data_IF_246444878839
#
_entry.id   IF_246444878839
#
_cell.length_a   1.000
_cell.length_b   1.000
_cell.length_c   1.000
_cell.angle_alpha   90.00
_cell.angle_beta   90.00
_cell.angle_gamma   90.00
#
_symmetry.space_group_name_H-M   'P 1'
#
loop_
_entity.id
_entity.type
_entity.pdbx_description
1 polymer ?
#
# COMPACT_ATOMS: atom_id res chain seq x y z
N UNK A 1 -4.07 -10.42 19.91
CA UNK A 1 -5.25 -10.89 18.55
C UNK A 1 -4.17 -10.01 17.85
N UNK A 2 -3.18 -10.53 16.27
CA UNK A 2 -2.53 -9.96 15.71
C UNK A 2 -3.43 -8.89 14.77
N UNK A 3 -2.80 -7.92 14.93
CA UNK A 3 -3.53 -6.46 13.94
C UNK A 3 -2.65 -6.17 12.63
N UNK A 4 -3.51 -5.31 11.63
CA UNK A 4 -2.47 -4.87 10.60
C UNK A 4 -2.76 -3.73 11.06
N UNK A 5 -2.10 -2.58 10.62
CA UNK A 5 -1.84 -1.23 10.71
C UNK A 5 -1.20 -0.95 9.64
N UNK A 6 -1.58 0.40 9.01
CA UNK A 6 -1.71 0.88 7.52
C UNK A 6 -1.33 2.38 7.83
N UNK A 7 -0.28 3.57 7.84
CA UNK A 7 -0.11 4.42 7.56
C UNK A 7 0.21 4.64 5.93
N UNK A 8 -0.52 5.66 5.78
CA UNK A 8 -0.42 6.32 4.51
C UNK A 8 -1.52 7.47 4.11
N UNK A 9 -1.46 7.86 2.43
CA UNK A 9 -2.37 8.96 2.37
C UNK A 9 -3.93 8.25 2.17
N UNK A 10 -4.97 9.38 2.61
CA UNK A 10 -6.07 8.47 1.80
C UNK A 10 -6.91 9.93 0.65
N UNK A 11 -7.08 9.75 -0.20
CA UNK A 11 -8.08 11.24 -1.65
C UNK A 11 -9.37 10.33 -1.40
N UNK A 12 -9.75 11.33 -2.40
CA UNK A 12 -11.39 11.42 -2.54
C UNK A 12 -10.70 11.25 -4.48
N UNK A 13 -11.06 10.20 -5.20
CA UNK A 13 -10.36 10.17 -6.33
C UNK A 13 -12.09 10.75 -7.08
N UNK A 14 -11.99 11.58 -7.92
CA UNK A 14 -13.27 11.97 -9.02
C UNK A 14 -12.57 12.08 -10.17
N UNK A 15 -13.45 10.33 -11.08
CA UNK A 15 -13.11 10.06 -12.03
C UNK A 15 -13.57 10.77 -13.90
N UNK A 16 -13.38 11.66 -14.35
CA UNK A 16 -13.78 12.17 -15.24
C UNK A 16 -14.08 11.44 -16.81
N UNK A 17 -14.75 11.46 -17.37
CA UNK A 17 -14.73 10.85 -18.88
C UNK A 17 -15.30 11.87 -19.87
N UNK A 18 -14.59 12.32 -21.28
CA UNK A 18 -15.54 13.15 -21.86
C UNK A 18 -16.05 14.46 -20.81
N UNK A 19 -14.78 14.90 -20.13
CA UNK A 19 -15.51 16.41 -19.44
C UNK A 19 -16.59 16.04 -18.35
N UNK A 20 -16.85 14.75 -17.79
CA UNK A 20 -18.30 14.50 -17.54
C UNK A 20 -17.29 13.86 -15.87
N UNK A 21 -18.07 13.80 -15.06
CA UNK A 21 -17.67 13.06 -13.35
C UNK A 21 -18.56 11.92 -13.93
N UNK A 22 -17.65 10.76 -13.77
CA UNK A 22 -18.42 8.96 -14.02
C UNK A 22 -18.63 8.49 -12.70
N UNK A 23 -17.70 8.57 -11.59
CA UNK A 23 -17.14 8.35 -10.71
C UNK A 23 -16.58 8.61 -9.56
N UNK A 24 -16.85 8.57 -8.41
CA UNK A 24 -16.14 9.15 -7.23
C UNK A 24 -15.98 8.50 -5.88
N UNK A 25 -14.63 8.14 -5.77
CA UNK A 25 -14.43 7.28 -4.65
C UNK A 25 -13.46 7.27 -3.78
N UNK A 26 -13.02 7.07 -2.68
CA UNK A 26 -12.04 6.42 -1.63
C UNK A 26 -10.99 6.19 -2.10
N UNK A 27 -9.90 6.80 -2.14
CA UNK A 27 -8.50 5.69 -2.61
C UNK A 27 -7.81 5.69 -1.69
N UNK A 28 -6.46 6.04 -2.13
CA UNK A 28 -5.12 5.66 -1.74
C UNK A 28 -4.45 4.01 -1.59
N UNK A 29 -3.00 4.41 -1.66
CA UNK A 29 -2.36 2.81 -2.25
C UNK A 29 -2.57 1.81 -1.03
N UNK A 30 -2.47 2.38 0.68
CA UNK A 30 -2.36 2.05 1.73
C UNK A 30 -4.09 1.93 1.99
N UNK A 31 -4.47 2.40 1.61
CA UNK A 31 -6.03 2.65 1.68
C UNK A 31 -7.19 1.31 1.89
N UNK A 32 -6.49 1.46 0.04
CA UNK A 32 -6.95 0.27 -0.86
C UNK A 32 -6.95 -1.08 -0.16
N UNK A 33 -5.78 -1.35 0.20
CA UNK A 33 -5.55 -2.61 0.29
C UNK A 33 -5.48 -3.16 2.11
N UNK A 34 -6.03 -1.74 2.93
CA UNK A 34 -6.44 -2.03 4.01
C UNK A 34 -8.17 -1.97 3.87
N UNK A 35 -9.13 -1.56 3.21
CA UNK A 35 -10.36 -1.82 2.86
C UNK A 35 -10.39 -3.38 2.69
N UNK A 36 -9.67 -3.67 1.19
CA UNK A 36 -9.71 -5.21 0.74
C UNK A 36 -9.94 -6.32 2.37
N UNK A 37 -8.55 -6.02 2.83
CA UNK A 37 -8.21 -6.97 4.07
C UNK A 37 -9.35 -6.41 5.28
N UNK A 38 -9.76 -5.30 5.29
CA UNK A 38 -10.96 -5.55 6.16
C UNK A 38 -12.08 -6.03 5.98
N UNK A 39 -12.27 -6.37 4.66
CA UNK A 39 -13.77 -7.17 4.04
C UNK A 39 -13.35 -8.33 4.41
N UNK A 40 -12.37 -9.08 4.84
CA UNK A 40 -11.86 -10.35 5.30
C UNK A 40 -11.96 -10.50 6.79
N UNK A 41 -12.13 -9.53 7.29
CA UNK A 41 -12.82 -9.02 8.60
C UNK A 41 -11.36 -9.39 9.28
N UNK A 42 -10.29 -9.13 8.71
CA UNK A 42 -8.81 -8.95 9.64
C UNK A 42 -9.14 -7.74 10.55
N UNK A 43 -8.35 -7.19 11.79
CA UNK A 43 -8.19 -6.40 12.50
C UNK A 43 -7.31 -5.48 11.80
N UNK A 44 -7.95 -4.76 11.36
CA UNK A 44 -7.05 -3.20 10.56
C UNK A 44 -7.40 -2.00 10.63
N UNK A 45 -6.39 -1.04 11.10
CA UNK A 45 -6.06 0.14 11.58
C UNK A 45 -5.54 0.91 10.28
N UNK A 46 -6.06 2.34 10.18
CA UNK A 46 -5.41 3.40 9.14
C UNK A 46 -5.01 4.41 10.51
N UNK A 47 -3.88 4.82 10.05
CA UNK A 47 -2.95 6.12 10.34
C UNK A 47 -3.10 6.87 9.54
N UNK A 48 -3.78 8.24 9.27
CA UNK A 48 -3.91 8.84 7.95
C UNK A 48 -4.70 10.08 8.67
N UNK A 49 -5.31 10.85 7.45
CA UNK A 49 -5.68 12.46 7.72
C UNK A 49 -6.78 12.67 6.43
N UNK A 50 -7.72 13.56 7.11
CA UNK A 50 -9.12 14.16 6.58
C UNK A 50 -9.03 15.42 6.94
N UNK A 51 -10.07 16.44 6.00
CA UNK A 51 -10.77 17.18 6.33
C UNK A 51 -11.48 16.97 7.71
N UNK A 52 -12.32 17.98 8.19
CA UNK A 52 -13.78 17.65 8.71
C UNK A 52 -14.95 17.94 7.83
N UNK A 53 -15.00 17.94 6.71
CA UNK A 53 -15.77 18.34 5.59
C UNK A 53 -16.46 17.13 5.05
N UNK A 54 -17.80 17.19 4.49
CA UNK A 54 -18.66 15.88 3.73
C UNK A 54 -17.61 14.74 3.50
N UNK A 55 -16.75 14.99 2.28
CA UNK A 55 -15.86 14.48 2.31
C UNK A 55 -15.27 13.48 2.85
N UNK A 56 -14.24 13.72 3.83
CA UNK A 56 -13.64 13.52 4.94
C UNK A 56 -14.58 12.46 6.07
N UNK A 57 -15.89 12.42 5.92
CA UNK A 57 -17.11 11.77 6.99
C UNK A 57 -17.09 10.60 5.80
N UNK A 58 -17.58 11.23 4.62
CA UNK A 58 -17.88 9.93 3.99
C UNK A 58 -16.62 8.67 3.68
N UNK A 59 -15.48 9.73 3.64
CA UNK A 59 -14.05 8.46 4.08
C UNK A 59 -14.23 7.95 5.11
N UNK A 60 -14.62 8.42 6.25
CA UNK A 60 -14.54 7.79 7.49
C UNK A 60 -15.59 6.86 7.38
N UNK A 61 -16.97 7.26 7.21
CA UNK A 61 -17.00 5.65 7.03
C UNK A 61 -17.48 4.59 6.20
N UNK A 62 -16.88 5.15 4.64
CA UNK A 62 -16.59 4.04 4.12
C UNK A 62 -15.73 3.05 4.71
N UNK A 63 -14.35 3.40 5.41
CA UNK A 63 -14.11 2.78 6.61
C UNK A 63 -14.25 1.87 7.50
N UNK A 64 -15.44 2.31 8.17
CA UNK A 64 -15.73 2.08 9.04
C UNK A 64 -16.96 0.59 8.58
N UNK A 65 -17.68 1.00 7.40
CA UNK A 65 -18.34 0.13 6.78
C UNK A 65 -17.94 -1.01 5.91
N UNK A 66 -16.24 -1.18 5.88
CA UNK A 66 -15.56 -1.77 5.22
C UNK A 66 -14.89 -2.14 6.52
N UNK A 67 -14.81 -2.20 7.75
CA UNK A 67 -14.28 -2.95 9.05
C UNK A 67 -12.57 -2.42 9.22
N UNK A 68 -12.62 -1.25 8.86
CA UNK A 68 -11.29 -0.63 8.90
C UNK A 68 -11.69 0.13 10.44
N UNK A 69 -10.70 0.55 11.56
CA UNK A 69 -10.45 1.23 12.60
C UNK A 69 -10.11 2.48 12.21
N UNK A 70 -10.86 3.68 12.97
CA UNK A 70 -10.54 4.87 12.58
C UNK A 70 -9.82 5.94 13.69
N UNK A 71 -9.46 5.11 14.57
CA UNK A 71 -9.30 6.09 16.29
C UNK A 71 -8.11 7.02 16.05
N UNK A 72 -6.92 6.51 14.72
CA UNK A 72 -5.99 7.69 14.45
C UNK A 72 -6.15 7.96 13.53
N UNK A 73 -7.01 8.59 12.87
CA UNK A 73 -7.27 9.33 11.95
C UNK A 73 -7.54 10.62 12.42
N UNK A 74 -6.43 11.78 12.01
CA UNK A 74 -6.17 13.22 11.97
C UNK A 74 -7.43 13.54 11.42
N UNK A 75 -8.01 14.21 12.13
CA UNK A 75 -9.56 15.35 11.33
C UNK A 75 -9.09 16.42 11.78
N UNK A 76 -8.92 17.22 10.77
CA UNK A 76 -8.72 19.32 10.42
C UNK A 76 -10.04 19.52 10.48
N UNK A 77 -9.99 20.48 11.74
CA UNK A 77 -11.43 21.48 11.74
C UNK A 77 -11.41 22.46 11.23
N UNK A 78 -12.22 23.10 9.88
CA UNK A 78 -12.43 23.55 8.96
C UNK A 78 -11.05 23.66 7.75
N UNK A 79 -11.04 22.18 7.49
CA UNK A 79 -9.81 21.62 6.53
C UNK A 79 -10.81 21.32 5.14
N UNK A 80 -10.15 21.08 4.45
CA UNK A 80 -10.88 20.64 3.66
C UNK A 80 -10.21 19.10 2.52
N UNK A 81 -11.00 17.92 3.22
CA UNK A 81 -10.09 16.62 2.37
C UNK A 81 -9.79 16.67 1.22
N UNK A 82 -8.24 15.93 0.70
CA UNK A 82 -7.83 15.69 -0.47
C UNK A 82 -8.13 15.09 -1.39
N UNK A 83 -8.84 16.14 -2.21
CA UNK A 83 -9.65 15.52 -3.61
C UNK A 83 -8.37 15.11 -4.49
N UNK A 84 -8.92 14.23 -5.85
CA UNK A 84 -7.78 14.07 -7.26
C UNK A 84 -9.15 13.89 -8.65
N UNK A 85 -8.75 15.14 -9.23
CA UNK A 85 -9.63 14.86 -10.40
C UNK A 85 -8.74 13.94 -11.50
N UNK A 86 -9.46 13.04 -11.71
CA UNK A 86 -8.44 11.89 -12.79
C UNK A 86 -9.28 12.00 -14.49
N UNK A 87 -8.74 12.70 -15.72
CA UNK A 87 -9.48 12.79 -16.24
C UNK A 87 -9.13 11.89 -17.40
N UNK A 88 -9.98 10.85 -17.86
CA UNK A 88 -9.68 9.73 -18.32
C UNK A 88 -9.38 9.89 -20.42
N UNK A 89 -8.67 9.48 -20.60
CA UNK A 89 -8.28 10.03 -22.38
C UNK A 89 -9.04 8.88 -22.75
N UNK A 90 -8.85 9.14 -23.84
CA UNK A 90 -9.94 8.12 -25.10
C UNK A 90 -8.65 6.24 -25.03
N UNK A 91 -7.62 6.51 -24.44
CA UNK A 91 -7.32 4.77 -24.01
C UNK A 91 -7.62 4.38 -22.69
N UNK A 92 -8.12 5.31 -21.89
CA UNK A 92 -8.43 4.47 -20.31
C UNK A 92 -7.31 5.37 -19.63
N UNK A 93 -5.88 6.10 -19.97
CA UNK A 93 -5.12 6.39 -19.02
C UNK A 93 -5.63 8.21 -18.31
N UNK A 94 -5.18 7.94 -17.12
CA UNK A 94 -5.78 8.76 -16.21
C UNK A 94 -5.24 10.26 -15.78
N UNK A 95 -4.86 11.38 -15.99
CA UNK A 95 -4.42 12.80 -15.64
C UNK A 95 -4.96 13.07 -14.61
N UNK A 96 -3.69 13.23 -13.60
CA UNK A 96 -4.47 13.77 -11.96
C UNK A 96 -3.88 14.74 -12.04
N UNK A 97 -5.16 15.96 -11.44
CA UNK A 97 -4.85 16.94 -10.70
C UNK A 97 -5.09 16.96 -9.25
N UNK A 98 -4.59 17.18 -8.20
CA UNK A 98 -4.58 17.43 -6.64
C UNK A 98 -4.59 18.18 -5.60
N UNK A 99 -6.05 18.27 -5.32
CA UNK A 99 -6.45 19.90 -4.69
C UNK A 99 -6.36 18.95 -2.67
N UNK A 100 -5.42 19.81 -2.34
CA UNK A 100 -5.53 19.67 -0.46
C UNK A 100 -5.44 20.82 0.43
N UNK A 101 -5.92 20.83 1.38
CA UNK A 101 -5.96 21.88 2.33
C UNK A 101 -5.49 21.79 4.05
N UNK A 102 -4.34 21.11 3.69
CA UNK A 102 -3.92 20.49 5.27
C UNK A 102 -3.16 21.73 5.92
N UNK A 103 -3.01 21.64 7.06
CA UNK A 103 -2.52 22.62 8.13
C UNK A 103 -0.74 22.00 7.90
N UNK A 104 -0.07 23.22 8.36
CA UNK A 104 1.67 22.59 8.36
C UNK A 104 1.84 21.57 9.52
N UNK A 105 1.46 21.58 10.54
CA UNK A 105 1.08 20.39 12.06
C UNK A 105 0.18 19.83 10.93
N UNK A 106 0.93 18.38 10.82
CA UNK A 106 -0.48 17.18 10.18
C UNK A 106 0.34 15.77 10.97
N UNK A 107 -0.74 14.65 10.81
CA UNK A 107 -0.51 13.78 11.35
C UNK A 107 -0.10 13.81 13.14
N UNK A 108 -1.46 14.43 13.65
CA UNK A 108 -1.67 14.25 15.00
C UNK A 108 -2.59 13.20 15.50
N UNK A 109 -1.81 12.67 16.08
CA UNK A 109 -2.33 10.66 16.75
C UNK A 109 -1.43 10.61 18.05
N UNK A 110 -2.14 9.82 18.76
CA UNK A 110 -1.77 9.17 19.86
C UNK A 110 -0.77 7.82 19.23
N UNK A 111 0.42 7.34 19.41
CA UNK A 111 1.02 6.10 19.34
C UNK A 111 0.32 5.38 19.80
N UNK A 112 -0.51 3.95 19.06
CA UNK A 112 -0.99 3.18 18.63
C UNK A 112 -0.63 2.09 19.66
N UNK A 113 -1.10 1.29 20.19
CA UNK A 113 -0.46 -0.03 20.89
C UNK A 113 0.03 -0.89 20.30
N UNK A 114 1.17 -0.90 19.65
CA UNK A 114 1.79 -1.93 19.07
C UNK A 114 1.86 -3.50 19.72
N UNK A 115 2.23 -4.60 19.09
CA UNK A 115 2.09 -5.98 19.76
C UNK A 115 3.47 -6.82 18.49
N UNK A 116 4.25 -7.30 19.09
CA UNK A 116 5.11 -8.41 18.94
C UNK A 116 4.56 -8.93 17.82
N UNK A 117 4.70 -9.24 16.16
CA UNK A 117 4.17 -9.65 15.18
C UNK A 117 2.98 -9.10 14.53
N UNK A 118 2.41 -7.74 14.98
CA UNK A 118 1.60 -6.90 14.34
C UNK A 118 2.11 -6.52 13.03
N UNK A 119 1.73 -6.31 11.70
CA UNK A 119 2.04 -6.06 10.78
C UNK A 119 1.51 -4.24 10.52
N UNK A 120 2.48 -3.67 9.99
CA UNK A 120 2.81 -2.42 9.37
C UNK A 120 2.90 -2.08 8.07
N UNK A 121 2.20 -1.95 7.42
CA UNK A 121 1.97 -1.61 6.10
C UNK A 121 2.12 0.37 5.70
N UNK A 122 3.34 0.74 5.08
CA UNK A 122 3.66 2.21 4.73
C UNK A 122 4.23 2.05 3.32
N UNK A 123 3.91 3.41 2.30
CA UNK A 123 4.53 3.59 1.61
C UNK A 123 3.92 4.50 0.96
N UNK A 124 4.17 4.62 -0.84
CA UNK A 124 3.80 5.58 -1.22
C UNK A 124 4.53 7.20 -0.82
N UNK A 125 4.09 8.23 -2.06
CA UNK A 125 4.84 9.33 -1.73
C UNK A 125 4.24 10.13 -0.11
N UNK A 126 3.61 9.30 0.57
CA UNK A 126 3.48 9.91 1.82
C UNK A 126 4.33 9.63 2.59
N UNK A 127 4.98 8.16 2.58
CA UNK A 127 6.20 7.80 3.23
C UNK A 127 7.17 8.75 2.76
N UNK A 128 7.34 8.98 2.16
CA UNK A 128 8.61 10.20 1.55
C UNK A 128 8.56 11.52 1.60
N UNK A 129 7.17 11.99 2.38
CA UNK A 129 6.95 13.65 1.98
C UNK A 129 7.94 14.21 3.39
N UNK A 130 8.77 15.13 3.09
CA UNK A 130 9.33 15.50 4.05
C UNK A 130 8.79 16.36 5.05
N UNK A 131 6.92 16.70 4.68
CA UNK A 131 6.43 17.41 6.06
C UNK A 131 5.97 16.41 7.00
N UNK A 132 6.15 14.78 6.35
CA UNK A 132 5.43 14.02 7.80
C UNK A 132 6.59 13.04 8.26
N UNK A 133 7.72 13.87 8.06
CA UNK A 133 8.92 12.68 8.46
C UNK A 133 8.56 12.75 9.62
N UNK A 134 8.90 14.35 10.45
CA UNK A 134 8.80 13.87 11.64
C UNK A 134 7.50 12.85 12.76
N UNK A 135 6.50 12.51 12.14
CA UNK A 135 5.31 12.03 12.38
C UNK A 135 5.81 10.36 12.00
N UNK A 136 6.27 10.07 11.10
CA UNK A 136 5.93 8.79 9.73
C UNK A 136 7.25 8.00 10.81
N UNK A 137 8.15 8.29 10.96
CA UNK A 137 9.79 7.79 10.93
C UNK A 137 9.59 7.30 12.70
N UNK A 138 9.47 8.08 13.37
CA UNK A 138 8.98 7.52 15.12
C UNK A 138 8.14 6.91 15.20
N UNK A 139 6.84 6.75 14.56
CA UNK A 139 5.93 5.60 14.37
C UNK A 139 6.22 4.41 13.74
N UNK A 140 7.02 4.31 12.59
CA UNK A 140 7.83 2.88 12.26
C UNK A 140 9.05 2.76 12.92
N UNK A 141 10.06 3.50 13.36
CA UNK A 141 10.74 3.46 14.71
C UNK A 141 10.09 2.47 15.74
N UNK A 142 9.32 2.83 16.74
CA UNK A 142 8.17 2.53 17.46
C UNK A 142 8.35 0.95 17.25
N UNK A 143 7.02 0.74 15.83
CA UNK A 143 6.21 -0.10 15.91
C UNK A 143 7.73 -1.44 15.29
N UNK A 144 8.92 -0.95 14.94
CA UNK A 144 10.05 -1.70 14.52
C UNK A 144 10.43 -2.55 15.99
N UNK A 145 10.39 -1.21 17.03
CA UNK A 145 11.47 -1.57 18.30
C UNK A 145 10.08 -2.68 18.93
N UNK A 146 8.92 -2.71 18.89
CA UNK A 146 7.98 -3.47 19.54
C UNK A 146 8.10 -5.15 18.57
N UNK A 147 8.82 -5.01 17.63
CA UNK A 147 8.45 -6.36 16.94
C UNK A 147 7.49 -6.50 16.06
N UNK A 148 7.19 -5.64 15.72
CA UNK A 148 5.67 -5.72 14.26
C UNK A 148 6.90 -6.38 13.00
N UNK A 149 6.28 -6.54 12.11
CA UNK A 149 6.55 -6.49 10.59
C UNK A 149 6.11 -5.28 9.65
N UNK A 150 7.56 -4.98 9.53
CA UNK A 150 7.37 -3.63 8.46
C UNK A 150 7.36 -4.03 6.97
N UNK A 151 6.20 -3.88 5.98
CA UNK A 151 6.29 -3.81 5.04
C UNK A 151 6.21 -2.47 4.18
N UNK A 152 7.16 -1.79 3.37
CA UNK A 152 7.45 -1.06 2.37
C UNK A 152 6.80 -1.25 1.01
N UNK A 153 5.76 -0.35 0.52
CA UNK A 153 5.65 -0.72 -0.87
C UNK A 153 5.81 0.87 -0.98
N UNK A 154 6.99 0.68 -2.22
CA UNK A 154 7.20 1.91 -2.90
C UNK A 154 6.75 2.72 -3.54
N UNK A 155 5.47 2.07 -4.40
CA UNK A 155 4.70 2.68 -5.34
C UNK A 155 4.53 4.06 -5.84
N UNK A 156 6.43 4.40 -6.44
CA UNK A 156 6.77 5.82 -6.63
C UNK A 156 6.37 5.81 -7.94
N UNK A 157 5.57 7.13 -7.93
CA UNK A 157 4.59 7.05 -9.39
C UNK A 157 5.76 8.06 -10.54
N UNK A 158 5.57 7.99 -11.73
CA UNK A 158 6.15 9.04 -13.08
C UNK A 158 6.13 10.28 -12.71
N UNK A 159 5.19 10.86 -11.99
CA UNK A 159 5.15 12.50 -11.74
C UNK A 159 6.37 13.11 -10.65
N UNK A 160 6.73 12.53 -9.80
CA UNK A 160 7.42 12.51 -9.02
C UNK A 160 8.95 11.79 -8.91
N UNK A 161 9.51 11.46 -10.29
CA UNK A 161 10.81 11.19 -10.53
C UNK A 161 12.03 12.06 -10.34
N UNK A 162 11.46 13.70 -10.92
CA UNK A 162 12.30 14.64 -10.57
C UNK A 162 12.82 14.88 -9.08
N UNK A 163 12.27 14.16 -7.99
CA UNK A 163 12.09 14.54 -6.47
C UNK A 163 12.99 13.08 -6.27
N UNK A 164 13.75 12.67 -7.22
CA UNK A 164 14.42 11.24 -6.43
C UNK A 164 15.78 11.58 -6.01
N UNK A 165 16.33 12.37 -6.52
CA UNK A 165 17.77 12.64 -6.02
C UNK A 165 17.56 13.93 -4.20
N UNK A 166 16.53 14.42 -4.14
CA UNK A 166 16.36 15.00 -3.12
C UNK A 166 15.57 13.76 -2.19
N UNK A 167 14.97 12.78 -2.20
CA UNK A 167 14.17 11.58 -2.07
C UNK A 167 15.48 10.70 -1.40
N UNK A 168 16.63 10.56 -1.71
CA UNK A 168 17.37 9.22 -2.26
C UNK A 168 17.88 8.73 -0.69
N UNK A 169 17.95 9.77 -0.06
CA UNK A 169 18.63 9.76 1.79
C UNK A 169 17.00 9.06 2.34
N UNK A 170 15.94 9.38 2.24
CA UNK A 170 14.61 8.70 2.48
C UNK A 170 14.01 7.61 2.01
N UNK A 171 15.04 7.10 0.86
CA UNK A 171 14.25 5.86 0.32
C UNK A 171 15.08 5.24 0.84
N UNK A 172 16.61 5.23 1.23
CA UNK A 172 17.42 4.68 2.33
C UNK A 172 16.68 3.95 3.53
N UNK A 173 16.54 5.35 4.39
CA UNK A 173 15.62 5.13 5.35
C UNK A 173 14.71 4.39 5.75
N UNK A 174 13.85 4.04 4.39
CA UNK A 174 12.62 3.55 4.27
C UNK A 174 12.76 1.87 4.21
N UNK A 175 14.03 1.57 2.76
CA UNK A 175 14.78 0.59 3.19
C UNK A 175 15.02 -0.20 4.39
N UNK A 176 15.90 0.52 5.17
CA UNK A 176 16.63 0.33 6.14
C UNK A 176 15.68 -0.47 7.64
N UNK A 177 14.67 0.46 7.35
CA UNK A 177 13.47 0.24 8.63
C UNK A 177 12.88 -0.55 8.42
N UNK A 178 12.46 -1.46 6.16
CA UNK A 178 11.47 -2.46 6.57
C UNK A 178 12.06 -3.82 6.60
N UNK A 179 11.35 -4.33 6.72
CA UNK A 179 11.16 -6.00 6.81
C UNK A 179 11.26 -6.65 5.20
N UNK A 180 10.21 -5.57 4.26
CA UNK A 180 10.09 -6.56 3.27
C UNK A 180 9.68 -5.35 1.94
N UNK A 181 10.90 -5.30 1.51
CA UNK A 181 10.31 -4.00 0.19
C UNK A 181 9.53 -4.84 -1.13
N UNK A 182 8.25 -4.10 -1.50
CA UNK A 182 8.18 -4.54 -2.76
C UNK A 182 7.98 -3.10 -3.85
N UNK A 183 8.01 -3.16 -4.85
CA UNK A 183 7.51 -2.23 -5.73
C UNK A 183 7.25 -2.81 -6.87
N UNK A 184 6.37 -2.04 -7.89
CA UNK A 184 5.99 -2.54 -9.31
C UNK A 184 7.72 -2.50 -10.12
N UNK A 185 7.66 -3.26 -11.10
CA UNK A 185 8.66 -3.09 -12.57
C UNK A 185 8.79 -1.16 -12.60
N UNK A 186 7.76 -0.60 -12.98
CA UNK A 186 7.20 0.71 -13.12
C UNK A 186 7.99 1.55 -12.05
N UNK A 187 7.61 1.28 -10.93
CA UNK A 187 8.25 2.03 -9.73
C UNK A 187 9.56 2.03 -9.55
N UNK A 188 10.15 1.04 -9.87
CA UNK A 188 11.77 0.91 -9.65
C UNK A 188 12.24 1.50 -11.20
N UNK A 189 12.11 1.56 -11.87
CA UNK A 189 12.43 1.98 -13.36
C UNK A 189 11.91 3.43 -13.01
N UNK A 190 11.35 4.60 -12.83
CA UNK A 190 10.99 5.34 -11.96
C UNK A 190 12.25 6.21 -11.31
N UNK A 191 12.80 5.16 -9.89
CA UNK A 191 13.66 5.64 -9.06
C UNK A 191 15.00 5.34 -9.95
N UNK A 192 14.94 4.16 -10.21
CA UNK A 192 16.57 3.91 -10.52
C UNK A 192 16.87 4.23 -12.04
N UNK A 193 16.16 4.51 -12.95
CA UNK A 193 16.34 4.62 -14.31
C UNK A 193 16.79 3.29 -15.29
N UNK A 194 16.34 2.10 -14.24
CA UNK A 194 16.69 1.05 -15.74
C UNK A 194 15.98 -0.37 -15.28
N UNK A 195 15.69 -1.35 -15.65
CA UNK A 195 14.83 -2.21 -15.49
C UNK A 195 15.40 -3.58 -15.10
N UNK A 196 16.41 -3.66 -14.77
CA UNK A 196 17.46 -4.60 -14.23
C UNK A 196 16.86 -4.54 -12.89
N UNK A 197 16.09 -6.01 -12.24
CA UNK A 197 15.67 -6.03 -11.13
C UNK A 197 16.89 -6.31 -9.96
N UNK A 198 17.93 -7.54 -10.67
CA UNK A 198 18.75 -7.65 -9.73
C UNK A 198 19.74 -6.59 -9.56
N UNK A 199 20.10 -5.91 -10.42
CA UNK A 199 20.68 -4.71 -10.02
C UNK A 199 20.38 -3.62 -9.44
N UNK A 200 19.05 -3.60 -9.32
CA UNK A 200 18.69 -2.71 -8.25
C UNK A 200 18.30 -3.67 -6.79
N UNK A 201 18.08 -4.86 -6.85
CA UNK A 201 18.53 -5.64 -5.69
C UNK A 201 19.93 -5.50 -5.23
N UNK A 202 20.59 -5.60 -5.17
CA UNK A 202 21.89 -5.45 -4.83
C UNK A 202 22.26 -4.14 -4.22
N UNK A 203 21.23 -3.16 -4.75
CA UNK A 203 21.79 -1.49 -3.75
C UNK A 203 20.51 -1.98 -2.74
N UNK A 204 19.17 -2.62 -3.26
CA UNK A 204 18.35 -2.60 -1.73
C UNK A 204 18.56 -2.99 -0.62
N UNK A 205 19.23 -4.04 -1.06
CA UNK A 205 19.94 -5.19 -0.41
C UNK A 205 21.21 -5.04 1.13
N UNK A 206 21.23 -3.95 0.34
CA UNK A 206 22.22 -3.39 1.58
C UNK A 206 21.61 -3.05 3.17
N UNK A 207 20.32 -2.43 2.54
CA UNK A 207 18.98 -2.47 3.58
C UNK A 207 17.96 -3.33 3.97
N UNK A 208 17.70 -3.76 2.96
CA UNK A 208 16.85 -4.57 3.14
C UNK A 208 16.61 -5.92 2.27
N UNK A 209 17.10 -7.37 3.16
CA UNK A 209 17.29 -8.29 2.23
C UNK A 209 16.49 -9.03 1.05
N UNK A 210 14.99 -8.66 1.62
CA UNK A 210 13.79 -9.37 0.98
C UNK A 210 12.88 -8.08 0.29
N UNK A 211 12.78 -8.60 -1.08
CA UNK A 211 12.77 -7.89 -2.47
C UNK A 211 11.17 -8.33 -3.10
N UNK A 212 10.63 -7.54 -3.74
CA UNK A 212 9.38 -8.05 -4.26
C UNK A 212 9.42 -7.09 -5.51
N UNK A 213 9.26 -7.37 -6.49
CA UNK A 213 9.26 -7.02 -7.75
C UNK A 213 7.98 -7.17 -8.86
N UNK A 214 6.82 -6.81 -8.75
CA UNK A 214 5.37 -7.23 -9.86
C UNK A 214 5.67 -6.64 -11.23
N UNK A 215 5.68 -7.57 -11.48
CA UNK A 215 5.76 -7.25 -13.37
C UNK A 215 4.57 -7.36 -14.01
N UNK A 216 3.30 -7.25 -13.59
CA UNK A 216 1.83 -7.44 -14.76
C UNK A 216 1.90 -8.90 -15.02
N UNK A 217 1.80 -9.20 -16.23
CA UNK A 217 1.52 -10.27 -16.69
C UNK A 217 2.78 -11.57 -16.70
N UNK A 218 3.90 -10.37 -16.38
CA UNK A 218 5.33 -11.16 -16.31
C UNK A 218 5.35 -11.79 -14.88
N UNK A 219 4.87 -11.76 -14.21
CA UNK A 219 4.37 -12.70 -12.84
C UNK A 219 5.25 -11.22 -11.72
N UNK A 220 5.81 -12.20 -10.93
CA UNK A 220 6.19 -11.82 -9.67
C UNK A 220 7.66 -12.35 -9.49
N UNK A 221 8.97 -11.53 -8.95
CA UNK A 221 9.82 -11.48 -9.25
C UNK A 221 10.12 -11.22 -7.33
N UNK A 222 10.26 -12.66 -6.67
CA UNK A 222 11.11 -12.02 -5.16
C UNK A 222 12.66 -12.74 -4.73
N UNK A 223 13.19 -12.00 -4.43
CA UNK A 223 14.74 -12.13 -4.10
C UNK A 223 14.70 -12.03 -2.03
N UNK A 224 15.32 -13.14 -1.71
CA UNK A 224 15.24 -13.25 -0.11
C UNK A 224 16.31 -13.90 0.00
N UNK A 225 17.94 -12.89 0.85
CA UNK A 225 19.14 -12.98 1.15
C UNK A 225 19.79 -13.99 0.29
N UNK A 226 19.48 -13.29 -1.09
CA UNK A 226 20.03 -13.56 -2.88
C UNK A 226 19.63 -14.51 -3.61
N UNK A 227 18.46 -15.34 -2.75
CA UNK A 227 18.05 -16.22 -3.80
C UNK A 227 16.58 -16.15 -3.88
N UNK A 228 16.52 -16.29 -5.31
CA UNK A 228 15.69 -15.67 -6.43
C UNK A 228 14.47 -16.75 -6.47
N UNK A 229 13.36 -16.46 -6.30
CA UNK A 229 11.99 -16.79 -6.69
C UNK A 229 11.08 -16.47 -7.97
N UNK A 230 10.61 -16.49 -9.05
CA UNK A 230 9.56 -16.20 -9.69
C UNK A 230 8.52 -16.66 -9.86
N UNK A 231 7.48 -15.95 -9.32
CA UNK A 231 6.31 -16.64 -10.01
C UNK A 231 5.67 -16.39 -10.83
N UNK A 232 4.66 -16.93 -11.73
CA UNK A 232 3.46 -16.29 -13.07
C UNK A 232 2.64 -15.93 -12.03
N UNK A 233 2.32 -14.73 -12.97
CA UNK A 233 0.55 -14.10 -12.86
C UNK A 233 -0.29 -14.86 -13.46
N UNK A 234 -1.83 -14.50 -13.00
CA UNK A 234 -3.04 -15.14 -13.67
C UNK A 234 -3.05 -14.61 -15.19
N UNK A 235 -3.28 -15.33 -16.47
CA UNK A 235 -3.48 -14.91 -17.56
C UNK A 235 -5.15 -13.98 -17.58
N UNK A 236 -5.14 -13.00 -17.45
CA UNK A 236 -6.66 -12.02 -17.61
C UNK A 236 -6.40 -10.95 -18.97
N UNK A 237 -7.66 -10.91 -18.98
CA UNK A 237 -7.74 -9.64 -19.53
C UNK A 237 -8.38 -8.55 -18.54
N UNK A 238 -7.91 -7.68 -18.59
CA UNK A 238 -8.02 -6.48 -17.53
C UNK A 238 -8.79 -5.87 -17.65
N UNK A 239 -10.38 -5.65 -17.01
CA UNK A 239 -10.88 -4.37 -16.93
C UNK A 239 -10.31 -3.07 -16.41
N UNK A 240 -9.74 -2.80 -15.69
CA UNK A 240 -8.97 -2.07 -14.99
C UNK A 240 -7.47 -2.47 -14.68
N UNK A 241 -6.39 -1.97 -14.50
CA UNK A 241 -5.14 -2.37 -13.48
C UNK A 241 -4.82 -1.15 -12.42
N UNK A 242 -6.15 -0.71 -12.40
CA UNK A 242 -5.99 0.26 -10.88
C UNK A 242 -6.63 -0.39 -9.88
N UNK A 243 -5.41 -0.18 -8.80
CA UNK A 243 -5.58 -0.98 -7.39
C UNK A 243 -4.57 -2.35 -7.27
N UNK A 244 -4.52 -2.74 -8.65
CA UNK A 244 -4.22 -4.06 -8.94
C UNK A 244 -2.65 -4.21 -7.64
N UNK A 245 -1.64 -3.38 -7.76
CA UNK A 245 -0.88 -3.49 -6.78
C UNK A 245 -1.08 -3.62 -5.08
N UNK A 246 -2.04 -2.48 -5.23
CA UNK A 246 -2.32 -2.14 -3.66
C UNK A 246 -3.48 -3.36 -2.90
N UNK A 247 -4.03 -4.43 -3.84
CA UNK A 247 -4.55 -5.54 -3.61
C UNK A 247 -3.32 -6.66 -3.56
N UNK A 248 -2.53 -6.68 -4.29
CA UNK A 248 -1.27 -7.51 -4.51
C UNK A 248 -0.60 -7.40 -3.06
N UNK A 249 -0.67 -6.07 -2.31
CA UNK A 249 -0.29 -6.01 -0.83
C UNK A 249 -1.15 -6.75 -0.25
N UNK A 250 -2.00 -6.37 -0.32
CA UNK A 250 -3.35 -6.95 0.65
C UNK A 250 -3.39 -8.46 0.51
N UNK A 251 -3.16 -8.90 -0.47
CA UNK A 251 -3.03 -10.25 -0.64
C UNK A 251 -1.66 -11.06 0.36
N UNK A 252 -0.66 -10.46 0.07
CA UNK A 252 0.62 -11.12 1.12
C UNK A 252 0.42 -10.69 2.50
N UNK A 253 0.08 -9.35 2.84
CA UNK A 253 -0.45 -9.30 3.76
C UNK A 253 -1.24 -10.52 4.44
N UNK A 254 -2.41 -10.59 3.86
CA UNK A 254 -3.23 -11.60 4.31
C UNK A 254 -2.65 -12.82 4.76
N UNK A 255 -1.54 -13.08 3.51
CA UNK A 255 -1.24 -14.16 4.16
C UNK A 255 -0.48 -14.58 4.83
N UNK A 256 0.97 -12.94 5.47
CA UNK A 256 1.79 -13.19 6.05
C UNK A 256 0.49 -13.37 7.50
N UNK A 257 -0.66 -12.55 7.83
CA UNK A 257 -1.47 -12.76 9.09
C UNK A 257 -1.69 -14.47 9.57
N UNK A 258 -2.28 -14.94 8.06
CA UNK A 258 -2.99 -16.33 8.55
C UNK A 258 -2.13 -17.60 8.26
N UNK A 259 -0.77 -17.11 7.84
CA UNK A 259 0.21 -18.20 8.10
C UNK A 259 1.02 -18.12 9.04
N UNK A 260 0.48 -17.43 10.26
CA UNK A 260 0.72 -17.30 11.79
C UNK A 260 2.78 -16.43 11.03
N UNK A 261 3.08 -16.29 10.47
CA UNK A 261 4.50 -15.72 9.92
C UNK A 261 4.45 -14.88 10.68
N UNK A 262 5.59 -14.50 11.77
CA UNK A 262 6.11 -13.71 12.70
C UNK A 262 7.26 -12.84 11.99
N UNK A 263 8.13 -12.00 12.65
CA UNK A 263 8.74 -10.90 12.38
C UNK A 263 10.39 -12.06 12.31
N UNK A 264 10.45 -12.86 13.62
CA UNK A 264 10.96 -13.71 13.73
C UNK A 264 11.50 -14.70 12.84
N UNK A 265 10.72 -15.33 12.19
CA UNK A 265 10.38 -16.24 11.05
C UNK A 265 10.32 -15.70 9.20
N UNK A 266 10.92 -14.66 9.66
CA UNK A 266 11.23 -13.82 7.87
C UNK A 266 12.06 -14.59 7.51
N UNK A 267 13.41 -14.27 8.12
CA UNK A 267 14.23 -15.38 7.82
C UNK A 267 14.73 -16.79 7.32
N UNK A 268 13.62 -17.32 7.36
CA UNK A 268 13.34 -18.85 7.03
C UNK A 268 12.43 -19.11 5.94
N UNK A 269 11.61 -18.26 5.57
CA UNK A 269 11.18 -18.60 4.84
C UNK A 269 11.37 -19.57 3.35
N UNK A 270 10.97 -20.61 2.96
CA UNK A 270 11.48 -21.07 1.79
C UNK A 270 10.58 -20.96 0.52
N UNK A 271 10.70 -21.53 -0.48
CA UNK A 271 10.34 -21.46 -2.09
C UNK A 271 8.55 -21.62 -1.72
N UNK A 272 7.90 -22.44 -0.88
CA UNK A 272 6.67 -22.77 -1.06
C UNK A 272 5.76 -21.90 -0.15
N UNK A 273 6.74 -20.96 1.06
CA UNK A 273 6.23 -20.22 1.79
C UNK A 273 6.38 -18.82 0.72
N UNK A 274 6.82 -18.53 0.76
CA UNK A 274 6.92 -17.80 -0.73
C UNK A 274 5.69 -17.86 -1.85
N UNK A 275 5.83 -19.01 -2.41
CA UNK A 275 4.65 -19.32 -3.34
C UNK A 275 3.24 -18.75 -3.18
N UNK A 276 3.09 -19.40 -1.62
CA UNK A 276 1.88 -18.90 -0.55
C UNK A 276 1.45 -17.19 -0.53
N UNK A 277 2.24 -16.72 0.01
CA UNK A 277 2.28 -15.06 -0.20
C UNK A 277 1.90 -14.53 -1.21
N UNK A 278 2.87 -14.79 -2.56
CA UNK A 278 2.81 -14.70 -3.74
C UNK A 278 1.27 -15.04 -4.64
N UNK A 279 0.69 -16.28 -4.15
CA UNK A 279 -0.44 -16.30 -4.61
C UNK A 279 -1.51 -15.87 -4.28
N UNK A 280 -1.86 -15.43 -2.70
CA UNK A 280 -2.80 -14.20 -2.30
C UNK A 280 -2.49 -13.12 -2.77
N UNK A 281 -1.53 -12.93 -2.89
CA UNK A 281 -1.45 -11.67 -3.94
C UNK A 281 -1.67 -11.36 -4.99
N UNK A 282 -1.42 -12.57 -5.83
CA UNK A 282 -1.92 -12.45 -7.22
C UNK A 282 -3.31 -12.48 -7.36
N UNK A 283 -4.04 -13.61 -5.99
CA UNK A 283 -5.36 -13.63 -6.33
C UNK A 283 -5.85 -12.23 -5.65
N UNK A 284 -5.38 -11.69 -4.91
CA UNK A 284 -6.73 -10.30 -5.24
C UNK A 284 -6.05 -9.25 -5.79
N UNK A 285 -4.83 -9.22 -6.66
CA UNK A 285 -4.80 -8.46 -7.71
C UNK A 285 -5.37 -8.50 -8.98
N UNK A 286 -5.29 -9.90 -8.69
CA UNK A 286 -6.56 -10.32 -10.25
C UNK A 286 -7.80 -10.04 -10.00
N UNK A 287 -8.21 -10.05 -8.83
CA UNK A 287 -9.72 -9.91 -8.79
C UNK A 287 -10.03 -8.50 -8.85
N UNK A 288 -9.15 -7.49 -8.51
CA UNK A 288 -9.32 -6.06 -8.85
C UNK A 288 -9.35 -5.66 -10.32
N UNK A 289 -8.03 -6.57 -10.82
CA UNK A 289 -8.20 -6.25 -12.66
C UNK A 289 -9.05 -6.34 -13.06
N UNK A 290 -10.44 -7.24 -12.58
CA UNK A 290 -11.83 -7.95 -13.18
C UNK A 290 -12.94 -6.90 -13.43
N UNK A 291 -12.61 -5.77 -12.51
CA UNK A 291 -13.50 -4.74 -12.19
C UNK A 291 -12.99 -3.54 -12.27
N UNK A 292 -13.59 -2.12 -12.19
CA UNK A 292 -13.21 -0.40 -11.99
C UNK A 292 -13.61 -0.19 -10.49
N UNK A 293 -13.23 -1.70 -9.68
CA UNK A 293 -13.41 -0.98 -8.47
C UNK A 293 -11.93 -0.99 -7.67
N UNK A 294 -11.23 -0.55 -6.93
CA UNK A 294 -9.82 -0.31 -6.08
C UNK A 294 -9.97 -0.80 -5.32
N UNK A 295 -10.57 -2.41 -4.94
CA UNK A 295 -10.76 -2.88 -3.55
C UNK A 295 -11.15 -4.55 -4.18
N UNK A 296 -11.19 -5.43 -3.61
CA UNK A 296 -11.70 -6.56 -4.16
C UNK A 296 -13.07 -6.36 -3.25
N UNK A 297 -13.93 -7.29 -4.33
CA UNK A 297 -15.23 -7.87 -3.90
C UNK A 297 -15.91 -8.01 -2.20
N UNK A 298 -17.06 -7.59 -1.99
CA UNK A 298 -16.97 -8.53 -1.13
C UNK A 298 -17.58 -10.23 -0.86
N UNK A 299 -18.19 -10.12 -1.99
CA UNK A 299 -17.93 -11.65 -2.37
C UNK A 299 -17.00 -12.52 -2.53
N UNK A 300 -15.62 -11.86 -3.48
CA UNK A 300 -14.38 -12.17 -3.15
C UNK A 300 -13.97 -12.58 -1.70
N UNK A 301 -14.01 -11.37 -1.07
CA UNK A 301 -13.45 -11.61 0.21
C UNK A 301 -14.21 -12.80 1.26
N UNK A 302 -15.40 -13.02 0.89
CA UNK A 302 -16.05 -14.28 2.01
C UNK A 302 -15.18 -15.62 1.76
N UNK A 303 -14.72 -15.64 0.68
CA UNK A 303 -13.95 -16.43 0.05
C UNK A 303 -12.65 -16.96 1.25
N UNK A 304 -12.28 -15.25 1.28
CA UNK A 304 -10.88 -15.55 2.49
C UNK A 304 -11.33 -15.00 4.19
N UNK A 305 -12.55 -15.34 4.02
CA UNK A 305 -13.29 -14.87 5.69
C UNK A 305 -12.86 -15.66 6.61
N UNK A 306 -11.83 -14.55 7.82
CA UNK A 306 -11.72 -15.07 8.79
C UNK A 306 -12.78 -15.07 9.86
N UNK A 307 -13.02 -16.48 10.35
CA UNK A 307 -14.25 -16.61 11.73
C UNK A 307 -12.91 -16.74 13.12
N UNK A 308 -13.83 -15.14 13.47
CA UNK A 308 -13.07 -15.29 14.83
C UNK A 308 -13.68 -15.51 15.82
#
# INVERSE_FOLDING_TARGET
MRKIFGIGETIYDILFRQGQPVAAVPGGSVFNGLISLGRTGLDCTFITEVGDDQVGQNILAFMQENGIKTDFVSCYQGKKTAISLAFLDDNGDAHYSFYKDYPNNRLDFEMPLIQKNDIVAFGAYFALNPVLKDKVRPFLNYAKQQGAILYYDLNFRDNHKHEVESLRDTFKENFTIADIVRGSHEDFINVYGHDDCKRIYDEISKYCPRFICTRGKDGVLVIDHGQEYTFSSNSIVPVSTIGAGDNFNAGLLYGLYTGGIGRDNLGCLTRDDWGRLISYGIDFGTEVCMSTSNYVSKDFAQKYKIVR
#
